data_IF_194391524024
#
_entry.id   IF_194391524024
#
_cell.length_a   1.000
_cell.length_b   1.000
_cell.length_c   1.000
_cell.angle_alpha   90.00
_cell.angle_beta   90.00
_cell.angle_gamma   90.00
#
_symmetry.space_group_name_H-M   'P 1'
#
loop_
_entity.id
_entity.type
_entity.pdbx_description
1 polymer ?
#
# COMPACT_ATOMS: atom_id res chain seq x y z
N UNK A 1 -59.12 39.73 26.44
CA UNK A 1 -58.02 40.31 27.75
C UNK A 1 -57.07 38.82 28.88
N UNK A 2 -57.98 38.10 28.75
CA UNK A 2 -57.52 36.60 29.76
C UNK A 2 -56.61 35.78 28.87
N UNK A 3 -56.85 35.76 27.91
CA UNK A 3 -55.71 34.87 26.74
C UNK A 3 -54.57 35.32 26.27
N UNK A 4 -54.58 36.95 26.35
CA UNK A 4 -53.22 37.41 25.53
C UNK A 4 -52.16 37.34 26.84
N UNK A 5 -52.74 37.37 28.39
CA UNK A 5 -52.41 37.26 28.96
C UNK A 5 -51.46 36.55 29.83
N UNK A 6 -51.70 35.16 29.73
CA UNK A 6 -51.67 33.43 29.71
C UNK A 6 -50.96 33.73 28.42
N UNK A 7 -50.49 33.53 27.04
CA UNK A 7 -49.67 34.02 26.16
C UNK A 7 -48.52 34.85 26.51
N UNK A 8 -48.67 36.37 27.13
CA UNK A 8 -47.58 36.78 27.62
C UNK A 8 -47.13 36.02 28.69
N UNK A 9 -47.63 35.19 29.90
CA UNK A 9 -46.82 34.71 31.22
C UNK A 9 -46.57 33.26 30.73
N UNK A 10 -46.57 32.80 29.63
CA UNK A 10 -46.27 31.36 29.03
C UNK A 10 -45.12 31.18 28.35
N UNK A 11 -44.87 32.73 27.33
CA UNK A 11 -43.93 33.48 26.62
C UNK A 11 -42.78 33.85 27.98
N UNK A 12 -43.09 34.57 28.83
CA UNK A 12 -41.93 34.81 30.33
C UNK A 12 -41.35 34.12 30.85
N UNK A 13 -42.61 32.54 30.89
CA UNK A 13 -42.03 31.50 31.49
C UNK A 13 -40.63 30.48 30.61
N UNK A 14 -41.11 30.56 29.48
CA UNK A 14 -39.83 29.93 28.80
C UNK A 14 -38.73 30.09 27.86
N UNK A 15 -38.91 32.02 28.11
CA UNK A 15 -37.26 32.44 28.13
C UNK A 15 -36.96 32.74 29.30
N UNK A 16 -37.47 32.36 30.21
CA UNK A 16 -36.26 32.33 31.51
C UNK A 16 -35.87 30.60 31.62
N UNK A 17 -36.37 29.74 30.59
CA UNK A 17 -35.45 28.57 31.10
C UNK A 17 -34.49 28.44 30.02
N UNK A 18 -34.56 29.00 29.21
CA UNK A 18 -33.44 28.69 28.24
C UNK A 18 -32.47 29.94 28.25
N UNK A 19 -32.54 30.97 30.01
CA UNK A 19 -31.20 31.74 30.28
C UNK A 19 -30.16 30.34 31.44
N UNK A 20 -30.46 29.55 31.71
CA UNK A 20 -30.05 28.88 32.88
C UNK A 20 -29.44 27.53 32.42
N UNK A 21 -29.11 27.50 31.17
CA UNK A 21 -28.26 26.61 30.11
C UNK A 21 -26.84 27.18 30.26
N UNK A 22 -26.22 27.86 30.32
CA UNK A 22 -24.36 28.63 30.54
C UNK A 22 -24.72 28.86 31.85
N UNK A 23 -24.05 28.07 32.71
CA UNK A 23 -23.24 28.07 33.94
C UNK A 23 -22.08 27.47 33.39
N UNK A 24 -21.09 27.64 34.05
CA UNK A 24 -19.81 27.16 33.90
C UNK A 24 -19.70 25.79 34.76
N UNK A 25 -20.13 24.75 33.59
CA UNK A 25 -19.49 23.31 34.53
C UNK A 25 -18.11 23.44 35.06
N UNK A 26 -18.27 23.36 36.63
CA UNK A 26 -17.48 23.39 37.50
C UNK A 26 -16.84 21.77 37.15
N UNK A 27 -15.41 22.16 36.96
CA UNK A 27 -14.49 21.17 36.63
C UNK A 27 -14.57 20.06 38.06
N UNK A 28 -15.55 18.83 37.55
CA UNK A 28 -15.17 17.90 38.27
C UNK A 28 -14.07 17.10 38.22
N UNK A 29 -13.75 17.36 39.57
CA UNK A 29 -11.81 17.07 39.83
C UNK A 29 -11.71 15.31 39.86
N UNK A 30 -11.64 14.96 38.71
CA UNK A 30 -10.94 13.68 38.15
C UNK A 30 -9.30 13.99 38.57
N UNK A 31 -9.05 12.72 39.18
CA UNK A 31 -7.54 12.76 39.20
C UNK A 31 -6.41 13.11 37.92
N UNK A 32 -5.63 14.06 38.04
CA UNK A 32 -4.52 14.08 36.75
C UNK A 32 -3.83 13.16 37.41
N UNK A 33 -4.01 12.17 36.57
CA UNK A 33 -2.87 10.88 36.69
C UNK A 33 -1.36 11.43 35.45
N UNK A 34 -0.99 12.13 35.91
CA UNK A 34 0.57 12.83 35.27
C UNK A 34 1.21 11.46 34.41
N UNK A 35 1.26 11.36 33.28
CA UNK A 35 1.48 10.72 32.68
C UNK A 35 3.59 10.74 32.91
N UNK A 36 3.56 11.14 33.80
CA UNK A 36 5.19 10.53 34.81
C UNK A 36 5.17 9.08 35.50
N UNK A 37 4.16 8.50 36.09
CA UNK A 37 4.03 7.32 36.59
C UNK A 37 3.66 5.58 35.94
N UNK A 38 3.24 6.05 34.74
CA UNK A 38 2.65 5.02 33.50
C UNK A 38 4.27 4.26 32.92
N UNK A 39 5.14 5.41 32.66
CA UNK A 39 6.31 4.55 32.31
C UNK A 39 7.23 3.56 33.05
N UNK A 40 6.71 3.43 33.92
CA UNK A 40 7.98 2.76 35.04
C UNK A 40 8.09 1.74 35.72
N UNK A 41 6.19 1.00 34.94
CA UNK A 41 7.04 -1.06 35.09
C UNK A 41 6.50 -1.88 34.11
N UNK A 42 6.91 -1.48 32.99
CA UNK A 42 7.54 -2.59 31.83
C UNK A 42 8.71 -2.97 31.40
N UNK A 43 9.98 -2.22 32.30
CA UNK A 43 11.44 -2.32 31.99
C UNK A 43 12.23 -3.55 32.69
N UNK A 44 11.44 -4.15 33.85
CA UNK A 44 12.59 -4.98 34.65
C UNK A 44 12.18 -6.28 34.39
N UNK A 45 11.68 -6.78 33.24
CA UNK A 45 11.22 -8.22 33.45
C UNK A 45 11.75 -8.90 32.19
N UNK A 46 13.10 -8.48 31.33
CA UNK A 46 13.77 -8.97 29.98
C UNK A 46 15.17 -9.07 30.49
N UNK A 47 15.47 -8.78 31.54
CA UNK A 47 17.17 -8.97 32.15
C UNK A 47 17.59 -10.83 32.95
N UNK A 48 16.72 -11.80 32.42
CA UNK A 48 17.08 -12.79 33.34
C UNK A 48 17.32 -13.81 31.82
N UNK A 49 17.77 -13.98 31.08
CA UNK A 49 18.12 -15.10 29.91
C UNK A 49 19.43 -15.07 29.55
N UNK A 50 20.65 -14.67 29.87
CA UNK A 50 22.22 -14.82 29.52
C UNK A 50 22.72 -15.70 30.99
N UNK A 51 23.53 -16.39 30.60
CA UNK A 51 24.69 -17.27 31.70
C UNK A 51 24.36 -18.49 31.38
N UNK A 52 24.70 -19.32 31.07
CA UNK A 52 26.00 -20.29 30.70
C UNK A 52 26.05 -21.37 30.65
N UNK A 53 27.17 -21.92 29.67
CA UNK A 53 27.77 -23.52 29.23
C UNK A 53 27.44 -24.37 28.25
N UNK A 54 28.52 -24.01 27.25
CA UNK A 54 29.77 -24.45 27.02
C UNK A 54 30.28 -24.87 25.71
N UNK A 55 31.33 -24.37 25.26
CA UNK A 55 32.72 -25.36 24.68
C UNK A 55 32.20 -26.49 24.53
N UNK A 56 32.15 -26.32 22.36
CA UNK A 56 32.18 -27.02 21.48
C UNK A 56 33.58 -26.69 20.52
N UNK A 57 34.58 -27.49 20.72
CA UNK A 57 36.06 -27.04 20.22
C UNK A 57 35.63 -26.80 18.43
N UNK A 58 36.52 -25.89 17.64
CA UNK A 58 36.27 -26.16 16.30
C UNK A 58 37.09 -27.50 16.17
N UNK A 59 36.94 -28.82 15.89
CA UNK A 59 37.06 -29.74 14.42
C UNK A 59 37.70 -28.82 12.85
N UNK A 60 38.99 -29.02 13.05
CA UNK A 60 38.99 -29.11 11.47
C UNK A 60 38.96 -29.97 10.67
N UNK A 61 38.22 -29.77 9.65
CA UNK A 61 37.62 -30.87 8.54
C UNK A 61 37.32 -30.26 7.28
N UNK A 62 38.69 -30.33 5.99
CA UNK A 62 38.28 -30.78 4.79
C UNK A 62 37.76 -29.47 3.69
N UNK A 63 38.87 -28.83 3.13
CA UNK A 63 39.08 -28.11 1.94
C UNK A 63 38.07 -29.09 0.78
N UNK A 64 37.52 -27.77 0.31
CA UNK A 64 36.35 -28.49 -0.64
C UNK A 64 37.29 -28.92 -2.41
N UNK A 65 37.75 -29.74 -2.27
CA UNK A 65 38.39 -30.28 -3.44
C UNK A 65 37.16 -30.48 -4.53
N UNK A 66 37.93 -29.30 -5.68
CA UNK A 66 37.59 -28.59 -6.98
C UNK A 66 37.50 -29.58 -8.01
N UNK A 67 37.08 -30.68 -8.32
CA UNK A 67 37.15 -31.83 -9.07
C UNK A 67 36.02 -31.32 -10.75
N UNK A 68 36.95 -30.20 -11.81
CA UNK A 68 37.14 -29.72 -12.89
C UNK A 68 36.86 -31.22 -13.50
N UNK A 69 35.78 -31.40 -14.08
CA UNK A 69 35.60 -32.12 -15.16
C UNK A 69 34.87 -31.40 -16.74
N UNK A 70 35.75 -31.64 -17.85
CA UNK A 70 35.36 -30.58 -18.55
C UNK A 70 34.17 -32.13 -19.70
N UNK A 71 33.40 -31.87 -19.86
CA UNK A 71 32.90 -32.86 -20.89
C UNK A 71 31.64 -31.67 -21.97
N UNK A 72 32.18 -31.38 -22.80
CA UNK A 72 31.35 -30.67 -23.76
C UNK A 72 31.07 -31.27 -24.59
N UNK A 73 29.53 -31.76 -24.24
CA UNK A 73 28.76 -32.34 -25.13
C UNK A 73 28.23 -30.78 -26.36
N UNK A 74 28.94 -30.94 -27.58
CA UNK A 74 28.52 -30.12 -28.79
C UNK A 74 26.93 -30.56 -29.01
N UNK A 75 25.52 -29.59 -29.57
CA UNK A 75 24.70 -29.66 -29.86
C UNK A 75 25.01 -29.97 -31.25
N UNK A 76 24.73 -31.13 -31.98
CA UNK A 76 24.14 -31.76 -33.02
C UNK A 76 23.55 -30.64 -33.35
N UNK A 77 24.03 -29.48 -34.57
CA UNK A 77 23.51 -29.13 -35.41
C UNK A 77 22.38 -29.79 -36.67
N UNK A 78 21.25 -30.34 -36.14
CA UNK A 78 20.57 -31.38 -37.27
C UNK A 78 19.22 -30.40 -37.05
N UNK A 79 18.81 -30.26 -38.29
CA UNK A 79 17.09 -30.49 -38.89
C UNK A 79 16.22 -29.25 -38.13
N UNK A 80 15.10 -28.93 -38.66
CA UNK A 80 14.59 -28.79 -40.45
C UNK A 80 13.23 -28.01 -39.55
N UNK A 81 12.53 -27.29 -40.25
CA UNK A 81 10.97 -26.96 -40.86
C UNK A 81 10.52 -27.02 -39.41
N UNK A 82 9.34 -25.86 -39.46
CA UNK A 82 8.17 -24.95 -39.11
C UNK A 82 7.37 -26.17 -38.61
N UNK A 83 6.65 -25.54 -37.42
CA UNK A 83 5.28 -25.31 -38.10
C UNK A 83 4.74 -23.84 -37.83
N UNK A 84 4.54 -23.14 -38.92
CA UNK A 84 3.33 -22.56 -39.30
C UNK A 84 1.92 -23.01 -38.72
N UNK A 85 1.60 -22.77 -37.57
CA UNK A 85 -0.38 -23.53 -37.06
C UNK A 85 -0.84 -21.98 -38.42
N UNK A 86 -1.00 -22.40 -39.60
CA UNK A 86 -2.52 -21.86 -40.36
C UNK A 86 -3.20 -22.55 -39.80
N UNK A 87 -3.82 -22.27 -39.14
CA UNK A 87 -5.43 -22.30 -38.39
C UNK A 87 -6.15 -22.25 -39.60
N UNK A 88 -6.72 -22.27 -40.97
CA UNK A 88 -7.65 -21.90 -41.66
C UNK A 88 -8.61 -22.56 -41.20
N UNK A 89 -9.53 -21.64 -40.24
CA UNK A 89 -11.13 -22.25 -40.08
C UNK A 89 -11.93 -21.30 -40.79
N UNK A 90 -12.32 -22.27 -41.89
CA UNK A 90 -13.38 -21.83 -42.98
C UNK A 90 -15.04 -22.46 -42.33
N UNK A 91 -16.03 -21.64 -42.40
CA UNK A 91 -16.84 -21.53 -41.97
C UNK A 91 -17.63 -21.65 -40.82
N UNK A 92 -18.25 -20.48 -40.30
CA UNK A 92 -19.38 -20.76 -39.54
C UNK A 92 -19.79 -19.30 -39.25
N UNK A 93 -20.93 -18.43 -39.65
CA UNK A 93 -21.61 -17.27 -39.12
C UNK A 93 -21.86 -17.76 -37.53
N UNK A 94 -20.76 -18.18 -36.44
CA UNK A 94 -21.27 -18.06 -35.35
C UNK A 94 -20.35 -16.59 -34.50
N UNK A 95 -20.64 -15.54 -33.62
CA UNK A 95 -20.32 -14.60 -32.74
C UNK A 95 -18.36 -15.59 -32.29
N UNK A 96 -17.31 -14.80 -33.04
CA UNK A 96 -16.06 -15.25 -32.88
C UNK A 96 -15.50 -15.27 -31.63
N UNK A 97 -16.45 -15.82 -30.30
CA UNK A 97 -15.55 -16.00 -29.33
C UNK A 97 -14.02 -15.90 -29.01
N UNK A 98 -13.88 -14.53 -29.18
CA UNK A 98 -12.19 -14.45 -29.35
C UNK A 98 -11.75 -15.40 -27.75
N UNK A 99 -10.47 -15.99 -28.55
CA UNK A 99 -9.81 -16.49 -27.18
C UNK A 99 -8.50 -16.25 -26.23
N UNK A 100 -8.48 -14.59 -26.55
CA UNK A 100 -8.30 -13.64 -25.30
C UNK A 100 -9.54 -13.72 -24.45
N UNK A 101 -8.48 -13.74 -22.97
CA UNK A 101 -9.72 -13.69 -21.80
C UNK A 101 -8.54 -13.55 -20.61
N UNK A 102 -9.47 -12.87 -20.02
CA UNK A 102 -8.63 -12.05 -18.84
C UNK A 102 -9.57 -11.81 -17.22
N UNK A 103 -9.01 -13.06 -16.32
CA UNK A 103 -9.35 -12.52 -15.21
C UNK A 103 -9.23 -11.66 -14.01
N UNK A 104 -9.57 -10.84 -13.03
CA UNK A 104 -9.30 -10.38 -12.24
C UNK A 104 -8.83 -11.15 -11.23
N UNK A 105 -7.57 -11.46 -10.30
CA UNK A 105 -6.77 -11.92 -9.35
C UNK A 105 -7.30 -10.94 -7.92
N UNK A 106 -6.46 -10.08 -8.05
CA UNK A 106 -6.92 -9.19 -6.84
C UNK A 106 -6.30 -7.58 -6.82
N UNK A 107 -6.80 -6.68 -6.53
CA UNK A 107 -5.88 -5.28 -5.97
C UNK A 107 -4.64 -5.48 -5.29
N UNK A 108 -3.74 -4.74 -5.82
CA UNK A 108 -2.59 -5.71 -5.28
C UNK A 108 -2.07 -3.90 -4.95
N UNK A 109 -2.31 -2.96 -5.24
CA UNK A 109 -2.86 -1.25 -4.31
C UNK A 109 -3.56 -0.76 -4.94
N UNK A 110 -4.08 0.34 -3.53
CA UNK A 110 -5.19 0.49 -3.32
C UNK A 110 -6.71 0.04 -3.52
N UNK A 111 -7.15 -0.65 -2.49
CA UNK A 111 -8.25 -1.09 -2.25
C UNK A 111 -9.30 -0.19 -2.97
N UNK A 112 -10.10 -0.59 -3.27
CA UNK A 112 -11.73 0.28 -3.01
C UNK A 112 -11.88 0.70 -1.75
N UNK A 113 -12.41 2.17 -2.39
CA UNK A 113 -12.90 2.99 -1.09
C UNK A 113 -11.61 3.63 -0.73
N UNK A 114 -10.25 3.81 -0.80
CA UNK A 114 -9.42 4.12 -0.33
C UNK A 114 -9.61 5.78 -0.36
N UNK A 115 -9.27 6.40 0.60
CA UNK A 115 -9.66 7.81 0.94
C UNK A 115 -8.68 8.60 0.26
N UNK A 116 -8.76 9.68 -0.86
CA UNK A 116 -7.32 10.55 -1.23
C UNK A 116 -7.50 12.19 -0.90
N UNK A 117 -6.58 12.34 -1.14
CA UNK A 117 -6.69 13.80 -1.18
C UNK A 117 -6.66 14.57 -2.71
N UNK A 118 -7.13 15.87 -2.97
CA UNK A 118 -7.61 16.29 -3.93
C UNK A 118 -6.12 16.72 -4.35
N UNK A 119 -5.94 16.15 -5.91
CA UNK A 119 -4.88 15.76 -6.85
C UNK A 119 -3.50 14.94 -6.02
N UNK A 120 -4.07 14.28 -5.31
CA UNK A 120 -3.08 13.29 -4.81
C UNK A 120 -2.66 12.12 -6.09
N UNK A 121 -1.30 12.25 -6.29
CA UNK A 121 -0.44 10.87 -7.25
C UNK A 121 -0.47 9.72 -6.53
N UNK A 122 -1.09 8.98 -6.87
CA UNK A 122 -1.10 7.17 -6.19
C UNK A 122 -0.62 6.33 -7.67
N UNK A 123 -0.32 5.21 -7.48
CA UNK A 123 -0.15 4.15 -8.30
C UNK A 123 -0.63 2.96 -8.08
N UNK A 124 -1.84 2.67 -9.32
CA UNK A 124 -2.86 1.82 -8.96
C UNK A 124 -2.71 0.38 -9.76
N UNK A 125 -2.17 -0.73 -9.09
CA UNK A 125 -1.80 -2.03 -9.76
C UNK A 125 -2.80 -3.08 -9.05
N UNK A 126 -3.06 -3.73 -10.73
CA UNK A 126 -3.72 -4.60 -10.56
C UNK A 126 -3.22 -6.16 -10.99
N UNK A 127 -3.59 -7.05 -9.98
CA UNK A 127 -3.24 -8.59 -10.40
C UNK A 127 -4.47 -9.03 -11.42
N UNK A 128 -3.57 -9.57 -12.45
CA UNK A 128 -4.75 -10.43 -13.13
C UNK A 128 -4.24 -11.21 -13.87
N UNK A 129 -5.17 -12.75 -14.23
CA UNK A 129 -4.71 -13.85 -15.24
C UNK A 129 -5.05 -13.87 -16.93
N UNK A 130 -4.33 -14.69 -17.22
CA UNK A 130 -4.76 -14.72 -18.48
C UNK A 130 -5.68 -15.50 -18.28
N UNK A 131 -6.44 -16.00 -18.46
CA UNK A 131 -7.92 -17.24 -18.56
C UNK A 131 -8.43 -17.61 -20.01
N UNK A 132 -7.68 -16.86 -20.77
CA UNK A 132 -7.73 -17.50 -22.12
C UNK A 132 -6.69 -18.55 -23.09
N UNK A 133 -7.24 -19.05 -23.38
CA UNK A 133 -6.71 -20.40 -24.61
C UNK A 133 -5.31 -19.68 -25.28
N UNK A 134 -5.35 -18.45 -25.74
CA UNK A 134 -4.12 -17.12 -26.30
C UNK A 134 -3.42 -16.93 -25.61
N UNK A 135 -2.07 -16.74 -25.85
CA UNK A 135 -0.91 -15.63 -25.31
C UNK A 135 -1.44 -14.51 -25.28
N UNK A 136 -1.37 -13.34 -24.55
CA UNK A 136 -1.24 -11.82 -24.83
C UNK A 136 0.01 -11.66 -25.58
N UNK A 137 0.25 -11.06 -26.47
CA UNK A 137 1.37 -10.47 -27.20
C UNK A 137 1.79 -9.31 -26.68
N UNK A 138 3.30 -9.52 -26.60
CA UNK A 138 3.24 -7.58 -26.63
C UNK A 138 3.30 -7.06 -27.27
N UNK A 139 3.05 -5.39 -27.17
CA UNK A 139 2.26 -4.41 -27.49
C UNK A 139 -0.03 -4.65 -27.31
N UNK A 140 -0.46 -5.34 -26.54
CA UNK A 140 -1.65 -5.73 -26.42
C UNK A 140 -1.44 -4.25 -25.28
N UNK A 141 -2.43 -3.69 -24.77
CA UNK A 141 -2.85 -2.65 -24.23
C UNK A 141 -3.66 -2.70 -23.09
N UNK A 142 -3.38 -2.04 -22.02
CA UNK A 142 -4.96 -2.06 -20.47
C UNK A 142 -4.65 -0.58 -20.74
N UNK A 143 -6.24 -0.28 -21.03
CA UNK A 143 -6.81 1.29 -21.39
C UNK A 143 -8.05 1.24 -20.68
N UNK A 144 -8.41 2.80 -20.47
CA UNK A 144 -9.30 3.08 -19.90
C UNK A 144 -10.72 3.07 -21.04
N UNK A 145 -11.85 2.24 -20.18
CA UNK A 145 -12.79 2.23 -20.55
C UNK A 145 -14.15 3.58 -20.35
N UNK A 146 -14.15 4.01 -19.19
CA UNK A 146 -15.51 4.42 -18.39
C UNK A 146 -15.04 4.78 -17.07
N UNK A 147 -15.66 6.14 -16.68
CA UNK A 147 -15.44 6.87 -15.65
C UNK A 147 -14.71 7.69 -16.02
N UNK A 148 -13.75 8.00 -14.77
CA UNK A 148 -12.65 9.39 -14.78
C UNK A 148 -11.31 8.65 -15.11
N UNK A 149 -10.86 8.82 -15.93
CA UNK A 149 -9.03 8.50 -16.18
C UNK A 149 -8.77 8.68 -14.85
N UNK A 150 -8.28 9.85 -14.36
CA UNK A 150 -7.79 10.41 -13.15
C UNK A 150 -6.18 10.17 -13.89
N UNK A 151 -6.61 11.16 -15.00
CA UNK A 151 -4.80 11.28 -15.61
C UNK A 151 -4.06 9.90 -16.25
N UNK A 152 -4.81 8.88 -16.12
CA UNK A 152 -4.22 7.55 -16.34
C UNK A 152 -3.92 7.24 -17.77
N UNK A 153 -2.40 6.89 -18.06
CA UNK A 153 -2.54 6.75 -19.57
C UNK A 153 -2.20 4.98 -19.88
N UNK A 154 -2.72 4.99 -21.07
CA UNK A 154 -2.92 3.58 -21.70
C UNK A 154 -1.33 2.55 -21.39
N UNK A 155 -1.71 1.72 -20.82
CA UNK A 155 -0.44 0.39 -20.37
C UNK A 155 -0.06 -0.55 -21.45
N UNK A 156 0.65 -0.50 -22.05
CA UNK A 156 1.13 -1.13 -23.18
C UNK A 156 1.97 -2.43 -22.82
N UNK A 157 1.32 -3.56 -22.98
CA UNK A 157 2.40 -4.60 -22.57
C UNK A 157 4.26 -4.70 -23.48
N UNK A 158 4.82 -4.90 -22.71
CA UNK A 158 6.50 -4.73 -23.17
C UNK A 158 6.79 -6.27 -23.25
N UNK A 159 5.97 -7.37 -22.91
CA UNK A 159 6.38 -9.05 -22.95
C UNK A 159 5.13 -9.71 -23.19
N UNK A 160 5.24 -10.77 -23.74
CA UNK A 160 4.09 -11.37 -23.90
C UNK A 160 3.74 -12.08 -22.40
N UNK A 161 2.31 -12.51 -21.86
CA UNK A 161 1.82 -12.98 -21.19
C UNK A 161 0.88 -14.69 -21.33
N UNK A 162 1.68 -15.68 -21.12
CA UNK A 162 1.28 -16.88 -21.59
C UNK A 162 -0.29 -16.68 -20.97
N UNK A 163 -0.90 -18.20 -22.19
CA UNK A 163 -2.41 -18.63 -21.38
C UNK A 163 -2.13 -19.20 -19.74
N UNK A 164 -2.92 -18.82 -19.21
CA UNK A 164 -3.10 -19.89 -17.44
C UNK A 164 -1.58 -18.71 -16.38
N UNK A 165 -1.01 -17.82 -17.36
CA UNK A 165 -0.18 -16.61 -16.12
C UNK A 165 -0.48 -15.69 -15.81
N UNK A 166 -0.11 -15.08 -14.55
CA UNK A 166 -0.47 -13.96 -13.86
C UNK A 166 0.63 -13.06 -14.15
N UNK A 167 0.02 -11.47 -14.17
CA UNK A 167 1.06 -10.19 -14.24
C UNK A 167 0.17 -8.94 -13.61
N UNK A 168 0.89 -8.05 -13.45
CA UNK A 168 0.72 -6.91 -12.57
C UNK A 168 0.18 -6.11 -13.78
N UNK A 169 -0.35 -5.37 -13.70
CA UNK A 169 -0.57 -4.00 -14.79
C UNK A 169 -0.88 -3.36 -13.87
N UNK A 170 0.18 -2.12 -13.80
CA UNK A 170 0.01 -0.86 -13.00
C UNK A 170 -0.16 0.38 -14.19
N UNK A 171 -1.14 1.55 -13.24
CA UNK A 171 -1.22 2.71 -13.95
C UNK A 171 -0.66 3.78 -12.70
N UNK A 172 -0.54 5.06 -13.33
CA UNK A 172 0.35 6.10 -12.60
C UNK A 172 -1.22 6.83 -12.75
N UNK A 173 -2.01 7.61 -11.67
CA UNK A 173 -3.45 8.07 -11.55
C UNK A 173 -3.04 9.36 -10.59
N UNK A 174 -3.66 10.43 -10.81
CA UNK A 174 -4.23 11.64 -10.38
C UNK A 174 -5.76 11.57 -9.63
N UNK A 175 -5.49 11.57 -8.37
CA UNK A 175 -7.23 11.90 -7.75
C UNK A 175 -7.20 13.07 -7.95
N UNK A 176 -8.78 13.39 -8.55
CA UNK A 176 -9.34 14.83 -9.03
C UNK A 176 -9.63 15.20 -8.06
N UNK A 177 -9.53 16.98 -8.80
CA UNK A 177 -10.17 17.75 -7.41
C UNK A 177 -11.51 18.22 -7.28
N UNK A 178 -12.40 17.24 -7.61
CA UNK A 178 -14.14 16.96 -7.42
C UNK A 178 -13.51 16.39 -6.28
N UNK A 179 -14.63 16.64 -5.21
CA UNK A 179 -14.81 15.39 -3.97
C UNK A 179 -15.98 14.54 -4.62
N UNK A 180 -15.79 13.33 -4.06
CA UNK A 180 -16.77 12.61 -3.70
C UNK A 180 -16.37 11.00 -4.06
N UNK A 181 -16.87 9.90 -4.39
CA UNK A 181 -16.22 8.90 -4.76
C UNK A 181 -16.35 8.80 -6.07
N UNK A 182 -14.94 8.56 -6.69
CA UNK A 182 -14.41 8.30 -7.96
C UNK A 182 -13.83 7.03 -8.59
N UNK A 183 -14.57 6.89 -9.79
CA UNK A 183 -14.38 5.31 -10.46
C UNK A 183 -13.57 5.46 -11.58
N UNK A 184 -12.70 4.92 -11.76
CA UNK A 184 -12.10 4.64 -13.23
C UNK A 184 -11.71 3.66 -13.70
N UNK A 185 -12.80 2.87 -14.46
CA UNK A 185 -12.68 1.23 -15.44
C UNK A 185 -11.84 1.03 -16.20
N UNK A 186 -10.78 0.08 -16.50
CA UNK A 186 -10.15 -0.04 -16.92
C UNK A 186 -10.38 -1.23 -17.99
N UNK A 187 -10.07 -2.02 -19.14
CA UNK A 187 -9.97 -3.32 -19.69
C UNK A 187 -8.54 -3.47 -20.84
N UNK A 188 -8.43 -4.69 -20.73
CA UNK A 188 -7.19 -5.25 -21.74
C UNK A 188 -8.06 -5.04 -23.10
N UNK A 189 -6.96 -5.32 -24.19
CA UNK A 189 -7.68 -4.96 -25.62
C UNK A 189 -6.21 -5.61 -26.22
N UNK A 190 -6.53 -5.72 -27.67
CA UNK A 190 -5.70 -6.63 -28.64
C UNK A 190 -4.99 -4.99 -29.21
N UNK A 191 -3.65 -4.82 -30.18
CA UNK A 191 -2.54 -4.50 -30.59
C UNK A 191 -3.57 -3.85 -31.51
N UNK A 192 -4.38 -3.96 -31.73
CA UNK A 192 -5.65 -3.36 -32.79
C UNK A 192 -6.69 -2.84 -32.05
N UNK A 193 -6.97 -3.16 -30.59
CA UNK A 193 -8.08 -2.04 -29.78
C UNK A 193 -9.09 -3.09 -29.73
N UNK A 194 -9.29 -4.19 -29.63
CA UNK A 194 -10.25 -5.03 -29.69
C UNK A 194 -10.37 -5.25 -28.12
N UNK A 195 -11.23 -5.17 -27.80
CA UNK A 195 -11.40 -5.18 -25.91
C UNK A 195 -11.84 -6.85 -25.61
N UNK A 196 -11.17 -7.51 -23.98
CA UNK A 196 -11.44 -8.69 -23.95
C UNK A 196 -11.48 -8.69 -22.66
N UNK A 197 -12.03 -9.52 -22.06
CA UNK A 197 -11.58 -10.08 -20.15
C UNK A 197 -12.53 -9.34 -19.64
N UNK A 198 -12.48 -9.32 -18.33
CA UNK A 198 -12.93 -8.51 -17.49
C UNK A 198 -12.37 -7.13 -17.47
N UNK A 199 -13.29 -6.44 -17.00
CA UNK A 199 -13.42 -4.94 -16.78
C UNK A 199 -13.20 -4.99 -15.57
N UNK A 200 -11.78 -3.99 -15.18
CA UNK A 200 -11.66 -3.86 -13.54
C UNK A 200 -11.60 -2.78 -13.24
N UNK A 201 -11.94 -2.20 -12.34
CA UNK A 201 -11.52 -0.47 -11.58
C UNK A 201 -11.19 -0.02 -10.28
N UNK A 202 -10.79 0.88 -9.93
CA UNK A 202 -10.61 1.60 -8.88
C UNK A 202 -11.68 3.09 -8.33
N UNK A 203 -12.16 2.48 -7.29
CA UNK A 203 -12.69 3.46 -6.65
C UNK A 203 -12.24 4.26 -5.48
N UNK A 204 -12.16 5.53 -5.22
CA UNK A 204 -11.57 6.28 -4.68
C UNK A 204 -12.40 7.33 -3.88
N UNK A 205 -12.27 7.84 -2.62
CA UNK A 205 -13.03 8.90 -2.30
C UNK A 205 -12.30 9.81 -2.29
N UNK A 206 -12.74 10.63 -2.98
CA UNK A 206 -11.42 12.08 -2.60
C UNK A 206 -12.62 13.66 -1.83
N UNK A 207 -11.61 13.74 -0.42
CA UNK A 207 -12.09 14.86 0.09
C UNK A 207 -12.90 14.70 1.05
N UNK A 208 -13.00 13.46 1.31
CA UNK A 208 -13.62 12.99 2.67
C UNK A 208 -12.31 12.89 3.49
N UNK A 209 -12.69 13.38 4.89
CA UNK A 209 -11.31 13.64 5.53
C UNK A 209 -10.94 12.25 6.03
N UNK A 210 -9.62 11.95 6.04
CA UNK A 210 -9.01 10.20 7.14
C UNK A 210 -10.17 9.80 7.87
N UNK A 211 -10.58 8.78 6.99
CA UNK A 211 -11.06 7.36 7.34
C UNK A 211 -9.77 6.74 7.11
N UNK A 212 -9.00 6.70 8.20
CA UNK A 212 -8.28 5.42 8.68
C UNK A 212 -7.47 4.34 7.57
N UNK A 213 -6.41 5.22 6.57
CA UNK A 213 -5.26 4.26 6.19
C UNK A 213 -4.41 4.02 7.70
N UNK A 214 -4.25 3.37 8.82
CA UNK A 214 -3.66 2.55 9.83
C UNK A 214 -2.41 2.26 8.74
N UNK A 215 -1.56 2.82 8.35
CA UNK A 215 0.06 3.04 7.68
C UNK A 215 0.81 3.12 9.35
N UNK A 216 1.56 2.00 9.38
CA UNK A 216 2.26 2.10 10.55
C UNK A 216 3.16 2.92 9.93
N UNK A 217 3.73 4.55 10.36
CA UNK A 217 4.73 5.34 10.00
C UNK A 217 5.47 5.17 11.34
N UNK A 218 6.56 4.28 10.89
CA UNK A 218 7.61 4.00 11.68
C UNK A 218 9.07 5.27 11.16
N UNK A 219 8.87 6.26 11.38
CA UNK A 219 9.77 7.22 11.29
C UNK A 219 10.73 8.02 12.54
N UNK A 220 11.71 7.58 12.88
CA UNK A 220 12.32 8.77 13.79
C UNK A 220 12.69 10.17 13.25
N UNK A 221 12.61 11.04 13.81
CA UNK A 221 12.48 12.23 13.05
C UNK A 221 14.16 12.64 14.25
N UNK A 222 15.29 12.36 13.72
CA UNK A 222 16.43 13.34 14.25
C UNK A 222 16.24 14.73 14.01
N UNK A 223 16.19 15.10 15.69
CA UNK A 223 16.01 16.81 15.68
C UNK A 223 18.20 16.60 15.62
N UNK A 224 18.49 17.22 15.31
CA UNK A 224 19.53 18.32 15.34
C UNK A 224 19.15 19.15 16.46
N UNK A 225 20.10 18.82 17.46
CA UNK A 225 20.79 20.48 18.28
C UNK A 225 22.31 20.64 18.43
N UNK A 226 22.81 21.84 18.33
CA UNK A 226 23.81 22.42 18.01
C UNK A 226 24.53 22.75 19.40
N UNK A 227 25.66 22.02 19.35
CA UNK A 227 26.52 21.97 20.32
C UNK A 227 28.16 22.56 20.06
N UNK A 228 28.49 23.68 19.96
CA UNK A 228 30.00 24.58 20.00
C UNK A 228 30.14 25.30 21.38
N UNK A 229 31.02 24.19 22.29
CA UNK A 229 32.62 24.74 22.69
C UNK A 229 33.21 24.07 23.64
N UNK A 230 34.61 23.89 23.12
CA UNK A 230 35.67 23.65 23.90
C UNK A 230 36.82 24.71 24.45
N UNK A 231 36.76 24.99 25.66
CA UNK A 231 37.89 24.41 26.45
C UNK A 231 37.89 24.30 28.10
N UNK A 232 38.94 23.86 28.81
CA UNK A 232 40.21 24.23 29.49
C UNK A 232 39.76 23.99 30.88
N UNK A 233 41.08 22.96 31.60
CA UNK A 233 41.45 23.43 33.22
C UNK A 233 41.04 22.11 33.85
N UNK A 234 42.49 21.24 34.26
CA UNK A 234 43.42 21.21 35.67
C UNK A 234 42.56 21.27 36.95
N UNK A 235 42.86 20.31 37.58
CA UNK A 235 44.85 20.11 37.99
C UNK A 235 44.37 18.30 38.91
N UNK A 236 45.53 17.68 39.02
CA UNK A 236 46.13 16.80 39.82
C UNK A 236 45.44 16.93 41.66
N UNK A 237 45.22 16.12 42.67
CA UNK A 237 46.69 16.07 43.05
C UNK A 237 47.45 14.47 43.50
N UNK A 238 48.77 14.37 44.08
CA UNK A 238 49.32 13.40 44.41
C UNK A 238 49.14 12.59 45.84
N UNK A 239 49.17 11.72 45.98
CA UNK A 239 50.06 10.45 47.27
C UNK A 239 50.29 9.59 47.23
N UNK A 240 51.88 8.95 47.09
CA UNK A 240 52.69 8.58 47.84
C UNK A 240 52.55 7.00 49.06
N UNK A 241 53.26 6.63 48.35
CA UNK A 241 54.28 5.47 48.97
C UNK A 241 54.14 4.83 50.51
N UNK A 242 54.12 3.42 50.18
CA UNK A 242 54.67 2.83 51.30
C UNK A 242 53.75 1.67 52.63
N UNK A 243 54.71 1.27 53.52
CA UNK A 243 55.78 0.30 53.19
C UNK A 243 55.81 -0.88 52.97
#
# INVERSE_FOLDING_TARGET
MKLQKNILLMSALILSIILSACGPSEAELTPTLSVEDVQTMVVSTLASGMTQTAIAAPTKTITPTITLVPTLASPTLGALVTPFGTTVGTGGGGTVTSCYAMSFVSDVTIPDNTAMTQGQAFTKTWKVRNSGTCAWDAGFKFAFTSGDAMSGATFTLTQAVAANAETSLSINMTAPSKAGSIKSSWRMSTAAGQFFGDEVYVLVVVGGGAAASTATTGAPTATATTGVVVPTATTAPTATATP
#
